data_IF_950584224437
#
_entry.id   IF_950584224437
#
_cell.length_a   1.000
_cell.length_b   1.000
_cell.length_c   1.000
_cell.angle_alpha   90.00
_cell.angle_beta   90.00
_cell.angle_gamma   90.00
#
_symmetry.space_group_name_H-M   'P 1'
#
loop_
_entity.id
_entity.type
_entity.pdbx_description
1 polymer ?
#
# COMPACT_ATOMS: atom_id res chain seq x y z
N UNK A 1 65.38 -4.73 -41.93
CA UNK A 1 64.17 -4.81 -42.37
C UNK A 1 63.23 -4.64 -41.25
N UNK A 2 62.43 -3.71 -41.45
CA UNK A 2 61.58 -3.24 -40.54
C UNK A 2 59.98 -4.16 -40.88
N UNK A 3 60.14 -4.86 -39.41
CA UNK A 3 58.70 -5.51 -39.43
C UNK A 3 57.56 -4.23 -38.10
N UNK A 4 56.84 -4.07 -39.10
CA UNK A 4 55.61 -3.67 -38.18
C UNK A 4 54.55 -4.51 -37.35
N UNK A 5 54.61 -3.94 -36.08
CA UNK A 5 53.19 -4.39 -35.32
C UNK A 5 51.81 -3.99 -35.21
N UNK A 6 51.12 -4.54 -35.62
CA UNK A 6 49.65 -4.04 -35.76
C UNK A 6 49.31 -4.44 -34.63
N UNK A 7 48.55 -3.94 -33.50
CA UNK A 7 48.08 -3.72 -32.22
C UNK A 7 46.38 -4.00 -32.49
N UNK A 8 45.64 -4.85 -32.24
CA UNK A 8 44.44 -5.14 -32.12
C UNK A 8 43.94 -4.48 -31.08
N UNK A 9 43.27 -3.61 -31.09
CA UNK A 9 42.60 -3.33 -29.41
C UNK A 9 41.31 -3.74 -29.78
N UNK A 10 40.68 -4.47 -28.59
CA UNK A 10 39.62 -5.40 -28.07
C UNK A 10 38.97 -4.26 -27.74
N UNK A 11 38.07 -3.49 -28.32
CA UNK A 11 37.13 -2.80 -27.82
C UNK A 11 35.66 -3.75 -26.94
N UNK A 12 35.83 -3.88 -25.84
CA UNK A 12 34.76 -4.33 -25.01
C UNK A 12 33.81 -3.99 -24.55
N UNK A 13 32.38 -4.74 -25.23
CA UNK A 13 31.26 -3.96 -25.77
C UNK A 13 30.43 -4.82 -24.05
N UNK A 14 30.42 -3.28 -22.85
CA UNK A 14 29.78 -3.40 -21.93
C UNK A 14 28.20 -3.22 -22.06
N UNK A 15 27.38 -4.43 -22.10
CA UNK A 15 25.93 -4.89 -21.90
C UNK A 15 25.71 -4.29 -20.63
N UNK A 16 24.95 -3.01 -20.60
CA UNK A 16 24.46 -2.80 -19.40
C UNK A 16 22.95 -3.55 -19.61
N UNK A 17 22.55 -4.73 -18.71
CA UNK A 17 21.47 -5.62 -18.56
C UNK A 17 20.97 -4.52 -17.31
N UNK A 18 19.73 -3.74 -17.54
CA UNK A 18 18.81 -2.97 -17.05
C UNK A 18 17.69 -4.40 -16.79
N UNK A 19 18.16 -4.80 -15.74
CA UNK A 19 16.67 -5.56 -14.88
C UNK A 19 15.35 -5.08 -15.00
N UNK A 20 14.76 -5.36 -15.25
CA UNK A 20 13.39 -4.80 -14.69
C UNK A 20 13.15 -4.29 -13.04
N UNK A 21 12.81 -2.84 -12.75
CA UNK A 21 12.87 -2.31 -11.58
C UNK A 21 11.83 -3.67 -10.78
N UNK A 22 12.13 -4.22 -10.10
CA UNK A 22 11.09 -5.10 -9.35
C UNK A 22 10.42 -4.65 -8.43
N UNK A 23 8.55 -4.35 -8.44
CA UNK A 23 7.96 -3.59 -7.70
C UNK A 23 8.22 -4.89 -6.51
N UNK A 24 8.38 -3.33 -5.35
CA UNK A 24 8.72 -3.91 -3.73
C UNK A 24 7.60 -4.91 -3.57
N UNK A 25 8.56 -5.77 -2.85
CA UNK A 25 7.19 -6.80 -2.36
C UNK A 25 6.33 -6.16 -1.25
N UNK A 26 5.44 -6.46 -0.83
CA UNK A 26 4.60 -6.09 0.34
C UNK A 26 4.93 -6.08 1.26
N UNK A 27 4.99 -5.96 2.29
CA UNK A 27 5.55 -5.97 3.46
C UNK A 27 4.33 -6.81 4.83
N UNK A 28 2.90 -6.95 4.08
CA UNK A 28 1.93 -7.74 4.37
C UNK A 28 0.86 -7.81 3.71
N UNK A 29 0.09 -8.65 3.36
CA UNK A 29 -0.93 -9.33 2.19
C UNK A 29 -2.00 -9.93 3.36
N UNK A 30 -3.08 -9.85 2.21
CA UNK A 30 -4.33 -10.56 3.31
C UNK A 30 -5.24 -10.57 2.76
N UNK A 31 -6.61 -11.56 2.57
CA UNK A 31 -7.57 -12.30 1.76
C UNK A 31 -8.69 -10.97 2.06
N UNK A 32 -9.73 -10.82 1.28
CA UNK A 32 -10.78 -10.31 1.46
C UNK A 32 -11.97 -11.26 1.63
N UNK A 33 -13.09 -10.93 2.20
CA UNK A 33 -14.50 -12.11 2.31
C UNK A 33 -15.01 -12.26 1.09
N UNK A 34 -14.76 -11.72 0.08
CA UNK A 34 -14.97 -12.38 -1.28
C UNK A 34 -13.75 -12.80 -1.54
N UNK A 35 -14.12 -14.08 -2.12
CA UNK A 35 -13.27 -14.88 -3.51
C UNK A 35 -12.26 -13.85 -4.10
N UNK A 36 -11.53 -14.00 -4.62
CA UNK A 36 -10.20 -13.35 -5.47
C UNK A 36 -10.41 -12.14 -5.26
N UNK A 37 -10.26 -11.59 -3.89
CA UNK A 37 -10.21 -10.34 -3.85
C UNK A 37 -9.40 -10.49 -2.65
N UNK A 38 -8.05 -9.40 -2.60
CA UNK A 38 -6.86 -9.46 -2.04
C UNK A 38 -6.36 -8.17 -2.19
N UNK A 39 -5.22 -7.70 -0.51
CA UNK A 39 -4.91 -6.42 -0.38
C UNK A 39 -3.50 -6.89 -0.29
N UNK A 40 -3.05 -6.42 -0.37
CA UNK A 40 -1.35 -6.08 -0.06
C UNK A 40 -0.65 -4.36 0.37
N UNK A 41 0.06 -4.85 1.42
CA UNK A 41 0.28 -3.34 2.47
C UNK A 41 1.50 -3.11 1.36
N UNK A 42 1.99 -1.90 0.66
CA UNK A 42 3.28 -1.34 0.24
C UNK A 42 4.25 -0.94 1.19
N UNK A 43 3.82 -0.27 1.71
CA UNK A 43 4.53 0.46 3.33
C UNK A 43 3.40 1.19 4.23
N UNK A 44 3.36 1.34 5.41
CA UNK A 44 2.72 2.14 6.42
C UNK A 44 4.08 3.19 7.26
N UNK A 45 4.20 4.68 6.14
CA UNK A 45 5.54 5.47 6.61
C UNK A 45 5.00 6.54 7.71
N UNK A 46 5.73 6.62 8.69
CA UNK A 46 5.27 8.06 9.35
C UNK A 46 6.34 8.94 8.61
N UNK A 47 6.13 10.38 9.17
CA UNK A 47 6.69 11.34 8.80
C UNK A 47 6.10 12.72 9.52
N UNK A 48 6.88 13.12 9.96
CA UNK A 48 5.96 14.70 10.66
C UNK A 48 4.62 14.59 11.43
N UNK A 49 4.67 13.58 12.28
CA UNK A 49 3.74 13.08 12.89
C UNK A 49 2.19 12.73 12.29
N UNK A 50 2.59 12.26 11.01
CA UNK A 50 1.63 11.11 9.89
C UNK A 50 1.91 9.91 9.47
N UNK A 51 0.97 8.70 9.80
CA UNK A 51 1.39 7.98 9.32
C UNK A 51 0.37 7.49 8.20
N UNK A 52 1.22 7.28 7.29
CA UNK A 52 0.46 6.89 5.43
C UNK A 52 1.12 5.57 5.58
N UNK A 53 -0.16 5.61 4.92
CA UNK A 53 -0.75 3.65 4.65
C UNK A 53 -0.71 3.80 3.20
N UNK A 54 0.36 2.60 2.25
CA UNK A 54 -0.44 2.38 1.22
C UNK A 54 -0.40 0.94 0.59
N UNK A 55 -1.14 0.72 -0.24
CA UNK A 55 -1.43 -0.39 -0.18
C UNK A 55 -2.24 -0.48 -1.80
N UNK A 56 -2.39 -1.93 -2.14
CA UNK A 56 -3.03 -2.28 -3.34
C UNK A 56 -4.13 -3.19 -2.98
N UNK A 57 -5.37 -3.06 -3.77
CA UNK A 57 -6.73 -3.89 -3.44
C UNK A 57 -6.16 -4.52 -5.05
N UNK A 58 -6.18 -5.85 -5.13
CA UNK A 58 -5.98 -6.95 -6.17
C UNK A 58 -7.52 -7.87 -6.22
N UNK A 59 -8.26 -7.53 -7.19
CA UNK A 59 -9.83 -7.81 -7.94
C UNK A 59 -9.46 -9.14 -8.86
N UNK A 60 -9.40 -10.43 -8.24
CA UNK A 60 -9.01 -11.45 -9.61
C UNK A 60 -10.36 -12.23 -9.96
N UNK A 61 -11.20 -11.63 -9.23
CA UNK A 61 -12.46 -11.89 -9.44
C UNK A 61 -13.40 -11.62 -10.68
N UNK A 62 -14.36 -12.11 -11.22
CA UNK A 62 -14.60 -11.64 -12.57
C UNK A 62 -16.02 -10.64 -12.51
N UNK A 63 -16.16 -10.53 -11.26
CA UNK A 63 -17.25 -9.10 -10.78
C UNK A 63 -16.20 -7.86 -10.37
N UNK A 64 -16.97 -6.31 -10.43
CA UNK A 64 -16.48 -5.57 -9.78
C UNK A 64 -16.33 -5.22 -8.22
N UNK A 65 -15.48 -5.04 -7.35
CA UNK A 65 -15.64 -4.64 -6.40
C UNK A 65 -15.80 -3.28 -5.84
N UNK A 66 -16.77 -2.70 -5.28
CA UNK A 66 -17.40 -1.62 -4.94
C UNK A 66 -16.54 -0.98 -3.44
N UNK A 67 -15.66 0.22 -3.88
CA UNK A 67 -15.36 0.80 -2.75
C UNK A 67 -16.50 0.89 -1.54
N UNK A 68 -17.30 0.98 -1.55
CA UNK A 68 -18.75 1.85 -0.60
C UNK A 68 -18.14 0.33 0.35
N UNK A 69 -17.72 -0.55 0.05
CA UNK A 69 -17.49 -1.65 1.34
C UNK A 69 -16.15 -1.72 2.44
N UNK A 70 -15.53 -0.30 1.81
CA UNK A 70 -14.23 -0.25 2.72
C UNK A 70 -14.44 1.29 3.42
N UNK A 71 -15.65 1.56 3.03
CA UNK A 71 -15.92 3.33 3.82
C UNK A 71 -16.26 3.29 4.84
N UNK A 72 -16.40 4.05 6.42
CA UNK A 72 -16.87 4.09 7.69
C UNK A 72 -18.35 3.52 7.24
N UNK A 73 -19.18 2.93 7.93
CA UNK A 73 -20.32 1.91 7.76
C UNK A 73 -21.22 3.28 8.21
N UNK A 74 -20.60 4.05 9.13
CA UNK A 74 -21.63 5.19 9.90
C UNK A 74 -21.48 6.77 9.49
N UNK A 75 -20.15 6.74 9.05
CA UNK A 75 -20.00 8.64 8.92
C UNK A 75 -19.23 8.75 7.83
N UNK A 76 -19.07 7.60 6.55
CA UNK A 76 -17.83 6.97 5.68
C UNK A 76 -18.47 7.97 4.61
N UNK A 77 -17.72 8.85 3.81
CA UNK A 77 -17.74 9.30 2.61
C UNK A 77 -17.78 8.08 1.24
N UNK A 78 -19.12 8.31 0.84
CA UNK A 78 -19.02 7.76 -0.49
C UNK A 78 -18.10 7.13 -1.42
N UNK A 79 -17.39 6.28 -1.78
CA UNK A 79 -16.32 6.61 -2.64
C UNK A 79 -14.87 6.54 -1.74
N UNK A 80 -14.91 6.34 -0.72
CA UNK A 80 -13.69 6.52 0.05
C UNK A 80 -13.19 5.16 0.72
N UNK A 81 -12.21 5.43 1.05
CA UNK A 81 -11.65 4.17 2.07
C UNK A 81 -11.15 4.37 3.44
N UNK A 82 -12.24 5.18 3.92
CA UNK A 82 -12.29 6.31 5.75
C UNK A 82 -12.94 5.06 6.34
N UNK A 83 -13.10 3.80 6.21
CA UNK A 83 -13.15 2.82 7.08
C UNK A 83 -12.38 2.39 7.80
N UNK A 84 -10.94 2.54 7.26
CA UNK A 84 -9.75 1.79 7.51
C UNK A 84 -9.25 2.65 8.53
N UNK A 85 -8.53 1.26 9.66
CA UNK A 85 -7.89 2.16 11.10
C UNK A 85 -6.74 1.36 11.66
N UNK A 86 -6.19 1.61 12.27
CA UNK A 86 -5.06 1.08 13.21
C UNK A 86 -5.08 0.57 14.07
N UNK A 87 -4.54 -0.34 14.89
CA UNK A 87 -4.53 -0.98 16.28
C UNK A 87 -3.46 -1.21 16.64
N UNK A 88 -3.57 -0.38 18.08
CA UNK A 88 -2.09 -0.44 19.16
C UNK A 88 -2.38 -1.72 19.54
N UNK A 89 -2.84 -3.19 19.68
CA UNK A 89 -3.22 -3.71 20.86
C UNK A 89 -2.34 -3.43 22.43
N UNK A 90 -1.07 -3.41 21.87
CA UNK A 90 0.15 -2.78 23.57
C UNK A 90 -0.68 -1.94 24.17
N UNK A 91 -0.89 -0.53 23.85
CA UNK A 91 -1.32 0.47 24.08
C UNK A 91 -2.69 0.97 24.45
N UNK A 92 -3.59 -0.15 23.77
CA UNK A 92 -5.06 -0.45 23.74
C UNK A 92 -5.65 1.11 23.05
N UNK A 93 -5.01 1.44 21.97
CA UNK A 93 -5.15 2.72 21.04
C UNK A 93 -5.72 2.27 19.73
N UNK A 94 -6.91 3.00 19.30
CA UNK A 94 -7.48 3.20 17.73
C UNK A 94 -6.74 4.46 17.43
N UNK A 95 -6.24 3.89 15.86
CA UNK A 95 -6.12 5.32 14.99
C UNK A 95 -7.19 5.26 14.23
N UNK A 96 -7.74 6.42 14.05
CA UNK A 96 -8.79 6.42 12.63
C UNK A 96 -8.50 7.00 11.63
N UNK A 97 -8.63 6.99 10.45
CA UNK A 97 -8.37 7.91 9.50
C UNK A 97 -8.06 9.50 9.45
N UNK A 98 -7.29 10.21 9.43
CA UNK A 98 -7.68 11.63 9.23
C UNK A 98 -8.19 12.33 8.57
N UNK A 99 -8.99 13.40 8.86
CA UNK A 99 -10.25 13.85 8.59
C UNK A 99 -9.47 15.84 8.51
N UNK A 100 -10.18 15.97 7.32
CA UNK A 100 -10.00 17.51 6.87
C UNK A 100 -11.08 18.47 8.31
N UNK A 101 -10.94 19.85 8.17
CA UNK A 101 -11.94 20.69 8.49
C UNK A 101 -13.23 20.36 7.79
N UNK A 102 -13.44 20.14 6.33
CA UNK A 102 -14.70 19.78 5.70
C UNK A 102 -15.00 18.51 6.29
N UNK A 103 -14.71 17.37 7.11
CA UNK A 103 -14.67 16.52 7.17
C UNK A 103 -14.93 15.17 5.84
N UNK A 104 -13.98 15.83 5.23
CA UNK A 104 -13.21 14.51 4.46
C UNK A 104 -12.17 13.74 4.56
N UNK A 105 -11.74 12.71 4.09
CA UNK A 105 -10.78 11.67 4.54
C UNK A 105 -9.36 12.36 3.98
N UNK A 106 -8.53 11.93 4.66
CA UNK A 106 -6.98 12.30 3.74
C UNK A 106 -6.67 10.71 3.32
N UNK A 107 -7.54 10.52 2.35
CA UNK A 107 -7.19 9.14 1.98
C UNK A 107 -7.48 9.24 0.45
N UNK A 108 -7.83 8.05 -0.22
CA UNK A 108 -7.73 7.80 -1.64
C UNK A 108 -9.78 8.09 -1.76
N UNK A 109 -10.33 8.84 -2.33
CA UNK A 109 -11.86 8.59 -2.21
C UNK A 109 -11.82 8.80 -3.97
N UNK A 110 -13.22 9.46 -3.73
CA UNK A 110 -14.09 9.40 -5.28
C UNK A 110 -13.94 8.08 -6.29
N UNK A 111 -13.68 7.40 -5.70
CA UNK A 111 -13.98 6.03 -6.12
C UNK A 111 -15.15 4.74 -6.62
N UNK A 112 -15.21 4.30 -7.79
CA UNK A 112 -16.19 4.15 -7.86
C UNK A 112 -16.24 2.06 -7.48
N UNK A 113 -15.33 1.43 -8.20
CA UNK A 113 -15.06 0.26 -7.93
C UNK A 113 -13.48 0.02 -8.50
N UNK A 114 -12.80 -1.36 -8.06
CA UNK A 114 -11.94 -1.87 -8.84
C UNK A 114 -12.63 -2.78 -10.17
N UNK A 115 -12.46 -2.94 -10.97
CA UNK A 115 -12.88 -3.57 -12.40
C UNK A 115 -12.47 -4.85 -12.01
N UNK A 116 -12.64 -5.79 -12.19
CA UNK A 116 -13.03 -6.96 -12.97
C UNK A 116 -10.94 -7.71 -12.69
N UNK A 117 -10.49 -8.39 -12.35
CA UNK A 117 -9.19 -8.56 -13.07
C UNK A 117 -8.55 -8.05 -13.23
N UNK A 118 -8.57 -6.90 -11.92
CA UNK A 118 -7.73 -5.26 -11.94
C UNK A 118 -7.17 -5.33 -10.84
N UNK A 119 -6.41 -4.33 -10.41
CA UNK A 119 -5.50 -3.32 -9.16
C UNK A 119 -6.05 -2.09 -9.40
N UNK A 120 -5.95 -2.05 -8.08
CA UNK A 120 -6.03 -0.18 -7.48
C UNK A 120 -5.03 -0.26 -6.40
N UNK A 121 -4.44 1.18 -6.26
CA UNK A 121 -3.35 1.66 -5.82
C UNK A 121 -4.21 2.37 -4.46
N UNK A 122 -3.99 2.50 -3.58
CA UNK A 122 -5.18 2.93 -2.59
C UNK A 122 -3.91 3.61 -1.18
N UNK A 123 -4.37 4.80 -1.03
CA UNK A 123 -3.75 5.53 0.12
C UNK A 123 -4.79 6.12 1.83
N UNK A 124 -4.25 6.15 2.78
CA UNK A 124 -5.26 6.18 3.92
C UNK A 124 -3.68 7.20 4.82
N UNK A 125 -4.16 8.43 5.77
CA UNK A 125 -3.54 8.94 6.45
C UNK A 125 -3.74 8.49 7.80
N UNK A 126 -3.16 8.74 8.45
CA UNK A 126 -3.33 8.69 10.22
C UNK A 126 -2.87 9.41 11.40
N UNK A 127 -3.17 10.20 12.38
CA UNK A 127 -2.07 10.31 13.14
C UNK A 127 -1.03 9.31 13.63
N UNK A 128 0.32 9.79 13.80
CA UNK A 128 1.13 8.42 14.32
C UNK A 128 1.33 8.25 15.38
N UNK A 129 1.64 6.68 15.87
CA UNK A 129 1.98 5.92 16.71
C UNK A 129 2.82 6.48 17.20
N UNK A 130 3.27 6.82 18.57
CA UNK A 130 4.51 6.80 19.39
C UNK A 130 5.57 6.45 18.55
N UNK A 131 7.19 6.36 18.81
CA UNK A 131 8.11 6.34 18.28
C UNK A 131 8.44 4.56 18.71
N UNK A 132 7.86 4.56 19.74
CA UNK A 132 8.10 3.18 20.32
C UNK A 132 7.47 2.10 19.83
N UNK A 133 6.72 2.28 19.04
CA UNK A 133 5.41 1.06 18.27
C UNK A 133 5.78 0.85 17.05
N UNK A 134 6.82 -0.42 16.81
CA UNK A 134 7.59 -0.41 15.43
C UNK A 134 6.92 -1.54 14.25
N UNK A 135 5.56 -2.05 15.02
CA UNK A 135 4.33 -2.64 14.56
C UNK A 135 2.88 -2.42 14.96
N UNK A 136 1.99 -2.46 14.03
CA UNK A 136 0.95 -2.29 14.51
C UNK A 136 -0.52 -3.14 14.23
N UNK A 137 -1.29 -3.14 14.17
CA UNK A 137 -2.30 -3.70 13.41
C UNK A 137 -3.04 -2.72 12.18
N UNK A 138 -3.30 -3.66 11.50
CA UNK A 138 -3.73 -2.70 10.26
C UNK A 138 -5.48 -3.41 10.13
N UNK A 139 -6.62 -2.69 9.52
CA UNK A 139 -7.61 -3.37 9.94
C UNK A 139 -8.44 -2.25 8.19
N UNK A 140 -8.97 -3.06 7.52
CA UNK A 140 -9.61 -2.70 6.26
C UNK A 140 -11.01 -3.58 6.69
N UNK A 141 -12.07 -3.00 6.44
CA UNK A 141 -13.39 -3.60 6.60
C UNK A 141 -13.33 -4.29 5.07
N UNK A 142 -14.25 -5.66 5.89
CA UNK A 142 -14.28 -6.83 4.43
C UNK A 142 -13.16 -7.47 4.47
N UNK A 143 -12.23 -7.34 5.26
CA UNK A 143 -10.85 -8.12 4.54
C UNK A 143 -9.94 -8.69 5.92
N UNK A 144 -9.20 -9.58 6.18
CA UNK A 144 -9.06 -10.31 7.82
C UNK A 144 -8.37 -9.17 8.01
N UNK A 145 -8.38 -8.97 9.46
CA UNK A 145 -6.77 -8.22 10.38
C UNK A 145 -5.47 -8.55 9.76
N UNK A 146 -4.61 -7.55 9.67
CA UNK A 146 -3.30 -7.85 9.36
C UNK A 146 -2.67 -7.36 11.05
N UNK A 147 -2.28 -8.37 11.62
CA UNK A 147 -1.35 -8.38 12.71
C UNK A 147 0.08 -7.61 12.28
N UNK A 148 0.82 -7.01 13.31
CA UNK A 148 2.44 -6.76 13.13
C UNK A 148 2.53 -6.25 11.93
N UNK A 149 2.23 -5.35 10.99
CA UNK A 149 2.30 -4.34 10.28
C UNK A 149 3.31 -3.77 10.57
N UNK A 150 4.76 -3.75 9.54
CA UNK A 150 5.71 -2.76 10.42
C UNK A 150 5.40 -1.25 9.98
N UNK A 151 6.12 -0.81 10.88
CA UNK A 151 5.69 0.57 10.38
C UNK A 151 7.65 1.32 10.58
N UNK A 152 7.66 1.75 9.33
CA UNK A 152 9.13 2.78 8.99
C UNK A 152 8.91 3.94 8.85
N UNK A 153 10.18 4.66 9.23
CA UNK A 153 10.17 6.26 9.75
C UNK A 153 11.52 6.82 9.20
#
# INVERSE_FOLDING_TARGET
>A
MRGKIIGAALAGLWLAFSGPAGAAEPVATTDGEASGIRLAVQDLKVANGVATLRFTVLNEADTPLNYNTMRDPNNGEGGSVDGIYLIDAANKKKYLVVKDADKHCLCSRNLEHVASKSSANLWAKFPAPPDSVQKIGVVVPHFIPMDDVPISR
#
